data_IF_205560123160
#
_entry.id   IF_205560123160
#
_cell.length_a   1.000
_cell.length_b   1.000
_cell.length_c   1.000
_cell.angle_alpha   90.00
_cell.angle_beta   90.00
_cell.angle_gamma   90.00
#
_symmetry.space_group_name_H-M   'P 1'
#
loop_
_entity.id
_entity.type
_entity.pdbx_description
1 polymer ?
#
# COMPACT_ATOMS: atom_id res chain seq x y z
N UNK A 1 -1.58 -74.76 -21.04
CA UNK A 1 -0.96 -73.79 -20.81
C UNK A 1 -2.02 -72.53 -20.85
N UNK A 2 -3.16 -72.88 -21.03
CA UNK A 2 -4.04 -71.62 -20.12
C UNK A 2 -4.78 -71.56 -18.71
N UNK A 3 -4.63 -72.06 -17.67
CA UNK A 3 -4.52 -71.99 -16.13
C UNK A 3 -3.93 -70.86 -15.27
N UNK A 4 -2.78 -70.78 -15.66
CA UNK A 4 -1.65 -70.15 -15.09
C UNK A 4 -2.12 -68.41 -15.61
N UNK A 5 -2.19 -68.50 -17.11
CA UNK A 5 -3.16 -67.05 -17.80
C UNK A 5 -4.13 -66.38 -17.12
N UNK A 6 -5.00 -67.77 -16.65
CA UNK A 6 -6.31 -66.99 -16.26
C UNK A 6 -6.48 -66.55 -14.84
N UNK A 7 -5.43 -67.10 -14.51
CA UNK A 7 -5.03 -66.65 -12.82
C UNK A 7 -3.97 -65.15 -12.76
N UNK A 8 -3.16 -65.26 -13.52
CA UNK A 8 -2.87 -63.65 -13.90
C UNK A 8 -3.95 -62.49 -13.83
N UNK A 9 -4.53 -63.32 -14.88
CA UNK A 9 -5.24 -62.41 -15.29
C UNK A 9 -6.29 -61.74 -14.13
N UNK A 10 -6.67 -62.67 -13.36
CA UNK A 10 -7.81 -62.21 -12.52
C UNK A 10 -6.79 -61.53 -11.36
N UNK A 11 -5.45 -61.95 -11.01
CA UNK A 11 -4.38 -60.94 -9.87
C UNK A 11 -4.47 -59.72 -10.92
N UNK A 12 -4.28 -59.35 -11.86
CA UNK A 12 -4.44 -58.11 -12.24
C UNK A 12 -5.48 -57.16 -12.03
N UNK A 13 -6.92 -57.80 -12.21
CA UNK A 13 -8.21 -56.94 -12.49
C UNK A 13 -8.22 -56.93 -10.99
N UNK A 14 -8.07 -57.36 -9.48
CA UNK A 14 -8.01 -57.25 -8.33
C UNK A 14 -7.15 -56.12 -7.86
N UNK A 15 -5.85 -56.22 -8.28
CA UNK A 15 -4.99 -54.78 -8.33
C UNK A 15 -5.35 -53.73 -8.62
N UNK A 16 -6.41 -53.63 -9.56
CA UNK A 16 -6.94 -52.17 -9.95
C UNK A 16 -8.08 -51.99 -9.65
N UNK A 17 -9.05 -52.79 -8.36
CA UNK A 17 -10.25 -52.00 -7.86
C UNK A 17 -9.86 -51.16 -6.22
N UNK A 18 -8.83 -50.89 -6.61
CA UNK A 18 -8.68 -50.07 -5.44
C UNK A 18 -7.52 -48.55 -5.13
N UNK A 19 -8.42 -47.80 -6.13
CA UNK A 19 -8.28 -46.63 -5.98
C UNK A 19 -9.25 -45.23 -5.32
N UNK A 20 -8.77 -44.92 -4.03
CA UNK A 20 -9.60 -43.76 -2.92
C UNK A 20 -9.14 -42.65 -3.36
N UNK A 21 -10.41 -42.05 -4.15
CA UNK A 21 -10.75 -40.64 -4.90
C UNK A 21 -10.98 -40.03 -3.38
N UNK A 22 -10.21 -39.14 -2.54
CA UNK A 22 -11.08 -38.23 -1.39
C UNK A 22 -11.71 -37.36 -2.42
N UNK A 23 -12.59 -37.95 -2.12
CA UNK A 23 -13.50 -36.27 -2.62
C UNK A 23 -13.83 -35.59 -1.36
N UNK A 24 -13.58 -34.33 -1.39
CA UNK A 24 -13.57 -32.96 -0.59
C UNK A 24 -15.40 -33.31 -0.41
N UNK A 25 -16.07 -33.58 0.72
CA UNK A 25 -17.41 -33.62 1.26
C UNK A 25 -17.71 -32.27 1.70
N UNK A 26 -17.34 -31.34 2.30
CA UNK A 26 -17.57 -30.01 2.34
C UNK A 26 -16.33 -29.02 3.53
N UNK A 27 -16.35 -27.76 2.65
CA UNK A 27 -15.84 -27.18 3.88
C UNK A 27 -16.45 -26.09 4.18
N UNK A 28 -16.54 -26.02 6.19
CA UNK A 28 -17.09 -25.10 6.76
C UNK A 28 -16.94 -24.10 7.18
N UNK A 29 -16.67 -22.80 6.44
CA UNK A 29 -15.39 -21.62 6.93
C UNK A 29 -16.76 -20.77 8.08
N UNK A 30 -16.20 -21.01 8.93
CA UNK A 30 -16.64 -20.56 10.16
C UNK A 30 -16.29 -18.93 10.55
N UNK A 31 -16.76 -17.91 10.59
CA UNK A 31 -15.98 -16.62 10.88
C UNK A 31 -16.44 -16.30 12.06
N UNK A 32 -15.44 -16.88 12.78
CA UNK A 32 -15.56 -16.15 14.42
C UNK A 32 -15.39 -15.16 14.21
N UNK A 33 -16.64 -14.03 15.18
CA UNK A 33 -15.83 -12.54 15.12
C UNK A 33 -15.30 -12.68 16.56
N UNK A 34 -14.42 -11.72 16.37
CA UNK A 34 -13.45 -11.31 17.74
C UNK A 34 -14.36 -10.18 18.61
N UNK A 35 -14.98 -10.52 19.83
CA UNK A 35 -16.02 -9.92 20.25
C UNK A 35 -15.42 -9.25 22.06
N UNK A 36 -15.79 -8.37 22.68
CA UNK A 36 -15.42 -8.25 23.96
C UNK A 36 -15.87 -9.58 24.95
N UNK A 37 -16.42 -10.82 24.68
CA UNK A 37 -16.51 -11.92 25.42
C UNK A 37 -15.11 -13.36 24.80
N UNK A 38 -14.85 -13.02 23.49
CA UNK A 38 -13.77 -13.63 23.01
C UNK A 38 -12.42 -13.14 23.86
N UNK A 39 -12.39 -11.79 24.07
CA UNK A 39 -11.21 -11.50 25.15
C UNK A 39 -11.04 -11.69 26.67
N UNK A 40 -12.09 -12.32 26.90
CA UNK A 40 -12.42 -12.75 28.49
C UNK A 40 -11.54 -14.27 28.56
N UNK A 41 -11.10 -14.87 27.28
CA UNK A 41 -10.21 -16.10 27.50
C UNK A 41 -8.91 -15.31 27.07
N UNK A 42 -8.28 -14.56 27.24
CA UNK A 42 -7.06 -13.93 27.37
C UNK A 42 -6.42 -14.99 28.72
N UNK A 43 -5.47 -16.01 28.02
CA UNK A 43 -5.01 -17.14 29.32
C UNK A 43 -4.21 -16.40 29.65
N UNK A 44 -4.27 -16.15 31.46
CA UNK A 44 -3.21 -15.47 32.29
C UNK A 44 -1.67 -16.21 31.63
N UNK A 45 -1.25 -16.87 31.22
CA UNK A 45 -0.01 -17.49 30.83
C UNK A 45 0.69 -16.52 29.26
N UNK A 46 -0.90 -16.67 28.44
CA UNK A 46 0.02 -16.02 27.14
C UNK A 46 -0.24 -14.33 27.41
N UNK A 47 -1.03 -13.59 28.52
CA UNK A 47 -0.99 -12.41 28.86
C UNK A 47 0.83 -11.63 29.32
N UNK A 48 1.29 -13.17 30.91
CA UNK A 48 2.49 -12.79 31.09
C UNK A 48 3.60 -12.69 29.93
N UNK A 49 3.56 -13.80 29.12
CA UNK A 49 4.48 -13.74 28.07
C UNK A 49 4.48 -12.32 27.08
N UNK A 50 3.44 -11.59 27.02
CA UNK A 50 3.44 -10.11 25.86
C UNK A 50 3.98 -9.54 26.56
N UNK A 51 3.46 -8.73 28.07
CA UNK A 51 3.25 -7.30 28.44
C UNK A 51 4.87 -7.18 28.85
N UNK A 52 6.02 -8.00 29.39
CA UNK A 52 6.71 -7.40 29.16
C UNK A 52 8.14 -6.46 27.59
N UNK A 53 7.21 -7.44 26.54
CA UNK A 53 7.33 -7.10 25.33
C UNK A 53 6.82 -5.86 25.25
N UNK A 54 5.20 -5.60 25.33
CA UNK A 54 4.84 -4.45 25.17
C UNK A 54 5.11 -3.30 25.63
N UNK A 55 5.13 -3.53 27.30
CA UNK A 55 6.48 -2.85 27.79
C UNK A 55 7.31 -1.81 27.02
N UNK A 56 8.15 -2.70 26.83
CA UNK A 56 8.93 -2.07 26.06
C UNK A 56 9.08 -1.69 25.13
N UNK A 57 7.97 -1.95 23.97
CA UNK A 57 7.59 -1.69 23.31
C UNK A 57 6.94 0.10 23.20
N UNK A 58 6.13 -0.18 23.98
CA UNK A 58 5.04 1.17 24.36
C UNK A 58 5.92 2.32 24.60
N UNK A 59 7.49 2.07 25.09
CA UNK A 59 8.74 3.51 25.54
C UNK A 59 8.59 3.74 24.36
N UNK A 60 8.91 2.98 23.15
CA UNK A 60 9.49 3.53 21.87
C UNK A 60 7.89 4.02 21.02
N UNK A 61 7.37 3.41 20.97
CA UNK A 61 5.89 3.86 20.12
C UNK A 61 4.76 5.23 20.50
N UNK A 62 5.37 5.34 21.93
CA UNK A 62 4.73 6.59 22.35
C UNK A 62 5.66 7.45 22.92
N UNK A 63 6.54 8.03 22.15
CA UNK A 63 7.59 9.02 22.01
C UNK A 63 6.90 10.16 20.94
N UNK A 64 6.27 10.80 21.27
CA UNK A 64 5.88 11.96 20.32
C UNK A 64 7.23 12.71 19.58
N UNK A 65 6.97 12.36 18.05
CA UNK A 65 8.22 13.23 17.06
C UNK A 65 7.96 14.54 16.70
N UNK A 66 6.62 14.95 16.61
CA UNK A 66 6.55 16.16 15.97
C UNK A 66 5.14 16.42 16.48
N UNK A 67 4.36 17.07 15.78
CA UNK A 67 2.79 17.56 15.43
C UNK A 67 2.30 18.11 14.09
N UNK A 68 0.86 18.47 14.69
CA UNK A 68 0.16 18.53 13.17
C UNK A 68 -0.50 20.23 13.51
N UNK A 69 -0.57 20.84 12.77
CA UNK A 69 -1.86 21.85 13.15
C UNK A 69 -3.34 21.77 13.25
N UNK A 70 -3.25 21.11 11.87
CA UNK A 70 -4.66 20.45 11.91
C UNK A 70 -5.12 19.26 11.61
N UNK A 71 -6.03 18.38 11.47
CA UNK A 71 -6.26 17.01 11.86
C UNK A 71 -6.04 16.75 10.01
N UNK A 72 -4.89 15.56 9.20
CA UNK A 72 -5.04 14.77 8.23
C UNK A 72 -6.12 13.78 8.57
N UNK A 73 -6.69 13.81 7.05
CA UNK A 73 -7.70 13.22 6.91
C UNK A 73 -7.86 12.12 5.68
N UNK A 74 -7.64 10.95 5.62
CA UNK A 74 -7.86 9.96 4.93
C UNK A 74 -9.38 10.24 4.02
N UNK A 75 -9.52 10.41 2.38
CA UNK A 75 -10.76 10.52 2.18
C UNK A 75 -10.35 10.23 0.23
N UNK A 76 -11.45 9.97 -0.69
CA UNK A 76 -11.43 10.06 -1.51
C UNK A 76 -11.98 11.33 -2.33
N UNK A 77 -11.66 12.12 -3.58
CA UNK A 77 -10.93 11.78 -4.66
C UNK A 77 -9.39 11.53 -3.93
N UNK A 78 -9.45 12.64 -3.25
CA UNK A 78 -8.36 13.53 -2.24
C UNK A 78 -8.52 13.50 -0.99
N UNK A 79 -6.84 14.17 -0.70
CA UNK A 79 -7.12 13.82 1.49
C UNK A 79 -5.94 14.57 1.55
N UNK A 80 -5.88 15.64 2.53
CA UNK A 80 -4.93 16.12 3.10
C UNK A 80 -3.55 15.15 3.74
N UNK A 81 -4.18 13.86 4.42
CA UNK A 81 -3.31 12.93 5.06
C UNK A 81 -2.62 12.21 3.24
N UNK A 82 -3.46 12.00 2.20
CA UNK A 82 -2.53 11.20 1.46
C UNK A 82 -1.79 12.43 0.54
N UNK A 83 -2.13 13.66 0.48
CA UNK A 83 -0.93 14.82 0.17
C UNK A 83 -0.02 14.60 0.80
N UNK A 84 -0.11 14.80 1.95
CA UNK A 84 1.17 14.75 2.83
C UNK A 84 1.95 13.33 3.38
N UNK A 85 1.75 12.72 3.02
CA UNK A 85 2.70 10.85 2.30
C UNK A 85 2.83 11.03 1.21
N UNK A 86 2.38 11.48 -0.25
CA UNK A 86 2.95 11.47 -1.34
C UNK A 86 3.94 12.85 -1.02
N UNK A 87 3.77 13.97 -0.51
CA UNK A 87 4.79 15.22 -0.42
C UNK A 87 6.37 14.42 0.12
N UNK A 88 6.10 13.75 0.88
CA UNK A 88 7.20 13.06 1.95
C UNK A 88 7.63 12.11 0.91
N UNK A 89 6.81 11.16 0.17
CA UNK A 89 7.86 10.39 -0.54
C UNK A 89 8.57 10.90 -1.93
N UNK A 90 7.92 12.10 -2.83
CA UNK A 90 8.74 13.02 -3.44
C UNK A 90 10.12 13.51 -3.20
N UNK A 91 9.95 14.07 -1.68
CA UNK A 91 11.10 14.65 -1.15
C UNK A 91 11.91 13.70 -0.97
N UNK A 92 11.97 12.62 -0.54
CA UNK A 92 12.81 11.57 0.08
C UNK A 92 13.64 11.01 -1.36
N UNK A 93 12.84 10.81 -2.13
CA UNK A 93 12.79 10.05 -3.72
C UNK A 93 14.01 10.75 -4.37
N UNK A 94 13.66 12.25 -4.32
CA UNK A 94 14.71 13.62 -5.03
C UNK A 94 15.88 13.50 -4.27
N UNK A 95 15.75 13.20 -3.19
CA UNK A 95 17.28 13.44 -2.20
C UNK A 95 18.06 11.86 -2.87
N UNK A 96 17.60 11.35 -2.51
CA UNK A 96 18.03 9.57 -2.58
C UNK A 96 18.23 9.42 -4.10
N UNK A 97 17.89 9.90 -4.98
CA UNK A 97 18.49 9.92 -6.47
C UNK A 97 19.26 10.87 -7.23
N UNK A 98 19.51 11.89 -6.23
CA UNK A 98 20.03 12.96 -6.60
C UNK A 98 19.77 13.78 -7.95
N UNK A 99 18.21 13.41 -8.66
CA UNK A 99 18.11 14.46 -9.22
C UNK A 99 16.15 14.56 -9.07
N UNK A 100 15.50 15.88 -9.78
CA UNK A 100 14.52 16.11 -9.77
C UNK A 100 13.70 14.97 -10.07
N UNK A 101 12.44 15.12 -9.46
CA UNK A 101 11.07 13.88 -9.78
C UNK A 101 9.91 14.49 -9.95
N UNK A 102 9.44 14.41 -10.77
CA UNK A 102 8.59 15.29 -11.78
C UNK A 102 6.79 15.08 -10.81
N UNK A 103 6.44 14.00 -10.40
CA UNK A 103 5.33 13.92 -9.56
C UNK A 103 5.54 12.68 -8.85
N UNK A 104 4.57 12.43 -7.70
CA UNK A 104 4.56 10.91 -7.01
C UNK A 104 2.72 10.62 -7.12
N UNK A 105 2.11 9.88 -7.05
CA UNK A 105 1.47 8.85 -7.07
C UNK A 105 1.67 7.48 -5.91
N UNK A 106 0.73 7.28 -4.88
CA UNK A 106 0.83 5.92 -4.37
C UNK A 106 -0.62 5.84 -4.06
N UNK A 107 -0.99 4.44 -3.55
CA UNK A 107 -2.50 3.70 -2.90
C UNK A 107 -2.66 4.42 -1.81
N UNK A 108 -4.05 4.40 -2.18
CA UNK A 108 -4.78 4.78 -1.13
C UNK A 108 -4.92 3.71 -0.04
N UNK A 109 -4.62 2.31 -0.38
CA UNK A 109 -4.14 0.94 0.05
C UNK A 109 -3.19 1.20 1.10
N UNK A 110 -2.35 2.21 0.94
CA UNK A 110 -1.30 1.54 1.91
C UNK A 110 -1.24 2.50 3.55
N UNK A 111 -1.98 3.60 2.99
CA UNK A 111 -2.38 4.69 4.13
C UNK A 111 -3.57 3.77 5.15
N UNK A 112 -3.72 3.51 6.50
CA UNK A 112 -3.94 2.54 7.01
C UNK A 112 -5.02 3.44 7.89
N UNK A 113 -4.40 4.44 8.53
CA UNK A 113 -5.30 5.09 9.65
C UNK A 113 -6.29 6.02 8.72
N UNK A 114 -7.91 6.71 9.43
CA UNK A 114 -8.46 7.26 8.51
C UNK A 114 -8.28 8.58 8.71
N UNK A 115 -7.33 9.17 9.85
CA UNK A 115 -6.70 10.53 9.97
C UNK A 115 -5.42 10.52 11.38
N UNK A 116 -4.78 11.38 11.02
CA UNK A 116 -3.82 11.83 12.09
C UNK A 116 -4.85 13.42 12.90
N UNK A 117 -5.11 13.30 13.99
CA UNK A 117 -5.80 14.73 14.37
C UNK A 117 -4.69 15.34 14.68
N UNK A 118 -5.42 16.45 15.16
CA UNK A 118 -3.92 18.05 15.48
C UNK A 118 -3.46 18.08 16.55
N UNK A 119 -2.79 18.20 17.01
CA UNK A 119 -1.64 17.91 18.06
C UNK A 119 -0.56 17.01 17.57
N UNK A 120 -0.14 16.24 19.20
CA UNK A 120 0.88 15.16 19.10
C UNK A 120 0.75 14.39 18.04
N UNK A 121 2.26 14.22 17.60
CA UNK A 121 2.45 12.56 16.36
C UNK A 121 3.44 11.63 17.11
N UNK A 122 2.97 10.16 17.35
CA UNK A 122 3.91 9.71 17.98
C UNK A 122 4.50 8.42 16.81
N UNK A 123 5.64 8.04 17.04
CA UNK A 123 6.29 6.71 16.06
C UNK A 123 5.21 5.71 16.13
N UNK A 124 4.54 5.50 17.34
CA UNK A 124 3.47 4.23 16.60
C UNK A 124 2.04 5.02 16.20
N UNK A 125 1.93 6.11 15.83
CA UNK A 125 0.58 6.64 14.84
C UNK A 125 1.28 6.66 13.32
N UNK A 126 2.98 6.54 13.33
CA UNK A 126 3.38 6.25 12.01
C UNK A 126 3.52 5.11 11.78
N UNK A 127 3.73 4.15 12.42
CA UNK A 127 3.27 2.51 12.04
C UNK A 127 2.04 2.23 11.74
N UNK A 128 1.14 2.82 12.82
CA UNK A 128 -0.78 2.83 12.61
C UNK A 128 -0.85 3.27 10.97
N UNK A 129 -0.06 4.08 10.65
CA UNK A 129 -0.42 5.05 9.29
C UNK A 129 0.31 4.19 8.00
N UNK A 130 1.49 3.71 8.18
CA UNK A 130 2.06 3.18 7.38
C UNK A 130 2.86 1.70 7.80
N UNK A 131 2.14 0.63 8.02
CA UNK A 131 2.42 -0.55 8.49
C UNK A 131 3.21 -1.50 7.55
N UNK A 132 3.18 -0.57 6.56
CA UNK A 132 4.19 -2.21 5.59
C UNK A 132 5.70 -1.21 5.00
N UNK A 133 6.39 -2.42 4.38
CA UNK A 133 7.80 -2.43 4.42
C UNK A 133 8.24 -2.08 3.02
N UNK A 134 7.17 -1.34 2.48
CA UNK A 134 6.94 -0.55 1.52
C UNK A 134 8.58 0.34 0.85
N UNK A 135 9.45 0.19 -0.09
CA UNK A 135 10.42 1.00 -0.42
C UNK A 135 9.56 1.70 -1.51
N UNK A 136 10.56 3.25 -1.36
CA UNK A 136 9.99 4.17 -2.30
C UNK A 136 11.17 3.94 -3.28
N UNK A 137 10.24 3.85 -4.40
CA UNK A 137 11.11 3.84 -5.96
C UNK A 137 10.58 4.62 -7.33
N UNK A 138 11.01 5.53 -7.67
CA UNK A 138 11.25 5.89 -9.08
C UNK A 138 11.54 6.12 -10.10
N UNK A 139 10.24 5.62 -10.99
CA UNK A 139 9.87 5.10 -12.17
C UNK A 139 9.88 6.16 -13.60
N UNK A 140 11.08 5.72 -14.55
CA UNK A 140 10.26 6.51 -15.66
C UNK A 140 9.51 5.81 -16.55
N UNK A 141 8.45 6.86 -16.66
CA UNK A 141 7.35 6.49 -17.22
C UNK A 141 7.35 7.38 -19.07
N UNK A 142 7.10 6.91 -19.70
CA UNK A 142 6.53 7.49 -21.18
C UNK A 142 5.31 8.42 -21.20
N UNK A 143 4.61 9.47 -21.89
CA UNK A 143 3.42 10.05 -21.63
C UNK A 143 2.58 9.01 -22.13
N UNK A 144 2.42 7.82 -22.66
CA UNK A 144 1.22 6.83 -22.44
C UNK A 144 1.22 6.01 -21.48
N UNK A 145 2.07 5.81 -20.59
CA UNK A 145 2.21 5.36 -19.43
C UNK A 145 2.02 6.24 -18.23
N UNK A 146 1.91 7.24 -18.77
CA UNK A 146 1.70 8.31 -17.33
C UNK A 146 -0.06 8.51 -17.73
N UNK A 147 -0.44 8.20 -18.96
CA UNK A 147 -1.98 8.26 -19.58
C UNK A 147 -2.71 6.86 -18.98
N UNK A 148 -2.24 5.96 -18.91
CA UNK A 148 -2.70 4.76 -18.05
C UNK A 148 -2.06 5.30 -16.52
N UNK A 149 -1.73 5.58 -16.22
CA UNK A 149 -1.24 5.90 -14.70
C UNK A 149 -2.85 6.82 -14.49
N UNK A 150 -3.00 7.94 -15.75
CA UNK A 150 -3.87 8.98 -14.73
C UNK A 150 -5.62 8.67 -15.24
N UNK A 151 -5.75 7.53 -16.05
CA UNK A 151 -6.77 6.28 -16.09
C UNK A 151 -7.05 5.55 -14.85
N UNK A 152 -6.37 5.12 -14.27
CA UNK A 152 -5.61 4.62 -12.89
C UNK A 152 -6.31 5.07 -11.72
N UNK A 153 -5.57 6.37 -11.95
CA UNK A 153 -6.38 7.48 -10.79
C UNK A 153 -7.71 7.42 -10.70
N UNK A 154 -8.51 7.69 -11.67
CA UNK A 154 -9.76 7.52 -12.28
C UNK A 154 -10.64 6.42 -11.55
N UNK A 155 -10.33 5.33 -12.41
CA UNK A 155 -10.78 4.20 -12.03
C UNK A 155 -10.95 3.66 -10.52
N UNK A 156 -10.00 4.28 -9.65
CA UNK A 156 -9.98 3.62 -8.35
C UNK A 156 -10.32 4.91 -7.48
N UNK A 157 -11.23 6.10 -8.08
CA UNK A 157 -11.98 7.09 -7.69
C UNK A 157 -10.67 8.14 -7.26
N UNK A 158 -9.93 8.24 -7.27
CA UNK A 158 -8.37 9.05 -6.73
C UNK A 158 -7.16 8.82 -6.28
N UNK A 159 -6.29 9.23 -5.89
CA UNK A 159 -4.90 8.67 -5.54
C UNK A 159 -4.49 9.79 -4.34
N UNK A 160 -3.79 9.43 -3.74
CA UNK A 160 -2.32 10.48 -2.97
C UNK A 160 -1.55 10.76 -4.16
N UNK A 161 -1.53 11.78 -4.38
CA UNK A 161 -0.28 12.41 -5.21
C UNK A 161 0.18 13.84 -4.79
N UNK A 162 1.40 13.55 -5.60
CA UNK A 162 2.20 15.11 -5.06
C UNK A 162 2.70 15.72 -6.40
N UNK A 163 2.15 17.14 -6.73
CA UNK A 163 2.59 17.61 -7.91
C UNK A 163 1.81 17.47 -9.29
N UNK A 164 1.44 16.46 -8.90
CA UNK A 164 0.40 16.61 -9.76
C UNK A 164 -1.00 16.92 -9.63
N UNK A 165 -1.93 17.39 -10.60
CA UNK A 165 -3.22 17.71 -10.45
C UNK A 165 -4.13 17.37 -11.63
N UNK A 166 -5.42 17.19 -11.04
CA UNK A 166 -5.91 16.41 -12.57
C UNK A 166 -7.73 16.54 -11.98
N UNK A 167 -8.48 16.25 -13.06
CA UNK A 167 -9.69 16.06 -12.80
C UNK A 167 -10.21 14.90 -13.15
N UNK A 168 -10.69 14.27 -12.27
CA UNK A 168 -11.05 12.64 -12.81
C UNK A 168 -13.14 12.51 -12.90
N UNK A 169 -13.21 11.58 -13.83
CA UNK A 169 -14.65 11.22 -13.70
C UNK A 169 -14.64 9.71 -13.67
N UNK A 170 -15.80 8.60 -13.85
CA UNK A 170 -15.67 7.05 -13.64
C UNK A 170 -14.52 6.59 -14.15
N UNK A 171 -14.26 7.05 -15.90
CA UNK A 171 -13.32 6.27 -16.51
C UNK A 171 -12.74 7.15 -17.39
N UNK A 172 -12.34 8.21 -16.84
CA UNK A 172 -12.05 9.52 -18.07
C UNK A 172 -11.08 10.72 -16.88
N UNK A 173 -10.50 11.31 -17.80
CA UNK A 173 -9.25 12.39 -17.23
C UNK A 173 -9.37 13.59 -18.14
N UNK A 174 -9.13 14.69 -16.83
CA UNK A 174 -8.86 15.92 -18.09
C UNK A 174 -8.05 17.03 -17.10
N UNK A 175 -7.65 18.10 -17.54
CA UNK A 175 -6.90 19.28 -16.94
C UNK A 175 -5.65 18.89 -16.15
N UNK A 176 -5.37 17.90 -16.67
CA UNK A 176 -3.83 17.42 -15.69
C UNK A 176 -2.26 18.25 -15.84
N UNK A 177 -1.96 18.57 -15.05
CA UNK A 177 -1.25 19.44 -14.82
C UNK A 177 0.00 18.56 -13.78
N UNK A 178 1.00 18.87 -14.08
CA UNK A 178 2.54 18.52 -13.92
C UNK A 178 3.62 19.69 -13.32
N UNK A 179 3.68 19.88 -11.73
CA UNK A 179 4.21 21.15 -11.34
C UNK A 179 3.60 22.40 -11.91
N UNK A 180 2.33 22.57 -12.12
CA UNK A 180 1.83 23.73 -12.47
C UNK A 180 1.78 23.87 -14.20
N UNK A 181 2.77 23.05 -14.97
CA UNK A 181 2.65 22.54 -16.38
C UNK A 181 1.86 21.79 -16.88
N UNK A 182 1.09 21.99 -17.99
CA UNK A 182 -0.20 21.07 -19.02
C UNK A 182 0.65 20.03 -18.97
N UNK A 183 0.27 18.68 -18.63
CA UNK A 183 0.75 17.88 -19.32
C UNK A 183 0.88 17.02 -20.80
N UNK A 184 2.30 17.33 -20.88
CA UNK A 184 2.59 16.95 -22.43
C UNK A 184 2.86 15.22 -22.53
N UNK A 185 2.16 14.92 -23.91
CA UNK A 185 2.25 13.56 -23.57
C UNK A 185 3.32 12.47 -24.31
N UNK A 186 4.26 13.85 -24.95
CA UNK A 186 5.35 13.44 -26.06
C UNK A 186 6.38 12.96 -25.20
N UNK A 187 6.37 13.86 -23.97
CA UNK A 187 7.79 13.97 -22.67
C UNK A 187 7.68 12.24 -21.79
N UNK A 188 8.64 12.07 -21.70
CA UNK A 188 8.94 11.21 -20.54
C UNK A 188 9.12 12.06 -18.86
N UNK A 189 8.50 11.25 -17.64
CA UNK A 189 8.49 11.39 -16.43
C UNK A 189 8.86 10.67 -15.68
N UNK A 190 9.90 10.97 -14.24
CA UNK A 190 10.11 10.61 -12.80
C UNK A 190 9.11 10.44 -12.49
N UNK A 191 8.55 9.33 -12.34
CA UNK A 191 7.32 9.42 -11.26
C UNK A 191 7.53 8.39 -9.52
N UNK A 192 7.99 9.29 -8.61
CA UNK A 192 7.94 8.71 -7.09
C UNK A 192 6.48 7.77 -6.93
N UNK A 193 6.89 6.53 -6.48
CA UNK A 193 5.72 5.65 -5.56
C UNK A 193 6.43 4.68 -4.59
N UNK A 194 5.86 3.67 -4.78
CA UNK A 194 6.33 2.74 -3.83
C UNK A 194 6.84 1.35 -4.59
N UNK A 195 7.69 0.39 -4.47
CA UNK A 195 7.61 -1.10 -5.23
C UNK A 195 6.79 -1.87 -4.96
N UNK A 196 5.92 -1.89 -4.42
CA UNK A 196 4.52 -2.43 -4.16
C UNK A 196 3.41 -2.20 -5.44
N UNK A 197 3.45 -0.80 -6.04
CA UNK A 197 2.99 -0.08 -7.09
C UNK A 197 3.68 -0.50 -8.22
N UNK A 198 5.13 -0.45 -8.13
CA UNK A 198 5.73 -1.32 -8.74
C UNK A 198 5.94 -2.49 -9.93
N UNK A 199 5.91 -3.59 -8.81
CA UNK A 199 5.40 -4.38 -9.05
C UNK A 199 3.86 -4.85 -9.58
N UNK A 200 3.10 -4.15 -9.46
CA UNK A 200 1.43 -4.28 -10.13
C UNK A 200 0.50 -4.50 -9.03
N UNK A 201 0.84 -4.18 -8.10
CA UNK A 201 -0.17 -4.07 -6.70
C UNK A 201 -0.81 -2.92 -6.90
N UNK A 202 -2.22 -3.29 -6.43
CA UNK A 202 -3.76 -3.16 -6.80
C UNK A 202 -4.09 -2.55 -8.42
N UNK A 203 -3.37 -3.44 -9.20
CA UNK A 203 -3.10 -3.46 -10.54
C UNK A 203 -2.67 -2.67 -11.36
N UNK A 204 -1.64 -1.79 -10.70
CA UNK A 204 -0.95 -0.46 -11.23
C UNK A 204 -0.27 -1.04 -11.94
N UNK A 205 -0.47 -1.82 -13.92
CA UNK A 205 0.09 -2.20 -14.03
C UNK A 205 0.83 -1.76 -15.56
N UNK A 206 0.78 -0.38 -15.76
CA UNK A 206 1.50 0.91 -16.01
C UNK A 206 3.01 1.25 -15.55
N UNK A 207 3.36 0.45 -14.54
CA UNK A 207 4.64 0.59 -13.64
C UNK A 207 5.09 -0.22 -14.08
N UNK A 208 4.61 -1.67 -15.01
CA UNK A 208 5.66 -2.87 -14.80
C UNK A 208 6.31 -2.57 -15.81
N UNK A 209 7.43 -3.51 -15.85
CA UNK A 209 8.79 -3.29 -17.29
C UNK A 209 9.68 -2.16 -17.31
N UNK A 210 9.27 -0.99 -16.63
CA UNK A 210 10.14 0.14 -17.10
C UNK A 210 11.15 0.51 -16.11
N UNK A 211 12.15 1.68 -16.11
CA UNK A 211 13.08 1.17 -15.86
C UNK A 211 13.01 1.92 -14.41
N UNK A 212 13.95 1.57 -13.13
CA UNK A 212 13.48 1.65 -11.60
C UNK A 212 14.91 2.26 -11.38
N UNK A 213 14.40 3.55 -10.77
CA UNK A 213 15.58 3.59 -9.41
C UNK A 213 15.40 3.43 -7.89
N UNK A 214 16.02 2.19 -7.72
CA UNK A 214 15.63 1.93 -5.89
C UNK A 214 15.82 2.94 -5.16
N UNK A 215 15.70 3.51 -3.90
CA UNK A 215 15.98 4.03 -2.89
C UNK A 215 16.38 3.47 -1.81
N UNK A 216 15.88 2.47 -2.13
CA UNK A 216 15.81 1.33 -0.52
C UNK A 216 15.78 2.37 0.94
N UNK A 217 15.01 2.93 1.13
CA UNK A 217 13.82 4.01 1.65
C UNK A 217 12.87 3.42 1.73
N UNK A 218 12.29 3.24 3.18
CA UNK A 218 11.24 2.32 3.68
C UNK A 218 10.24 3.60 3.73
N UNK A 219 9.44 3.95 3.04
CA UNK A 219 8.08 5.09 2.80
C UNK A 219 7.60 5.54 4.18
N UNK A 220 7.36 4.36 5.19
CA UNK A 220 7.42 4.37 6.84
C UNK A 220 7.95 5.26 7.25
N UNK A 221 9.65 5.21 7.17
CA UNK A 221 10.78 5.44 8.01
C UNK A 221 11.32 7.30 7.13
N UNK A 222 10.65 7.53 5.80
CA UNK A 222 10.56 8.56 5.25
C UNK A 222 9.78 9.24 5.72
N UNK A 223 8.22 8.81 6.80
CA UNK A 223 7.81 9.68 7.08
C UNK A 223 8.17 10.09 8.63
N UNK A 224 8.62 8.97 9.35
CA UNK A 224 9.25 9.12 10.44
C UNK A 224 10.18 10.20 10.59
N UNK A 225 11.08 10.52 9.61
CA UNK A 225 12.63 10.83 9.43
C UNK A 225 11.95 12.47 9.21
N UNK A 226 11.07 12.76 8.33
CA UNK A 226 10.20 14.05 7.81
C UNK A 226 9.24 14.65 9.21
N UNK A 227 8.85 14.00 10.03
CA UNK A 227 8.06 14.19 11.20
C UNK A 227 9.15 14.58 11.88
N UNK A 228 10.10 13.67 12.19
CA UNK A 228 11.12 14.34 13.50
C UNK A 228 12.16 15.30 13.30
N UNK A 229 12.09 15.66 12.06
CA UNK A 229 13.01 16.92 11.70
C UNK A 229 11.83 18.34 11.15
N UNK A 230 11.05 18.23 10.66
CA UNK A 230 10.17 19.46 10.57
C UNK A 230 9.69 19.74 12.00
N UNK A 231 9.50 18.90 12.91
CA UNK A 231 8.40 18.78 13.96
C UNK A 231 7.29 20.03 13.96
N UNK A 232 6.84 20.36 13.25
CA UNK A 232 5.44 21.27 12.93
C UNK A 232 5.28 21.10 11.36
N UNK A 233 4.27 20.04 11.36
CA UNK A 233 3.34 19.47 10.12
C UNK A 233 2.14 20.94 9.88
N UNK A 234 2.48 21.31 8.48
CA UNK A 234 1.18 21.58 7.43
C UNK A 234 0.32 21.42 7.38
N UNK A 235 -1.23 21.04 7.82
CA UNK A 235 -1.66 20.01 7.23
C UNK A 235 -3.15 20.84 6.99
N UNK A 236 -2.96 22.09 6.68
CA UNK A 236 -3.64 22.80 5.00
C UNK A 236 -3.02 22.25 4.00
N UNK A 237 -3.75 21.96 2.98
CA UNK A 237 -2.99 21.25 2.47
C UNK A 237 -4.72 21.25 0.62
N UNK A 238 -5.02 21.98 -0.36
CA UNK A 238 -5.32 22.12 -1.54
C UNK A 238 -5.69 20.67 -2.05
N UNK A 239 -6.66 20.74 -2.94
CA UNK A 239 -6.84 19.19 -3.11
C UNK A 239 -5.97 19.47 -4.56
N UNK A 240 -5.63 18.38 -5.04
CA UNK A 240 -4.65 17.92 -6.01
C UNK A 240 -5.63 17.09 -7.40
N UNK A 241 -6.31 16.32 -6.48
CA UNK A 241 -7.61 15.51 -7.67
C UNK A 241 -8.72 16.03 -7.30
N UNK A 242 -9.29 15.97 -8.42
CA UNK A 242 -11.11 16.77 -8.33
C UNK A 242 -11.65 15.89 -9.34
N UNK A 243 -13.21 15.66 -8.80
CA UNK A 243 -13.83 14.57 -9.39
C UNK A 243 -15.35 15.63 -10.00
N UNK A 244 -15.49 15.04 -10.71
CA UNK A 244 -16.95 16.03 -11.88
C UNK A 244 -17.75 15.33 -11.30
#
# INVERSE_FOLDING_TARGET
MNRHISFYLLLLLLLSACTSKLNFVSYQAVSLPINSDSLKIASSDISKIILPYQKELHKEMDKVIGETDQTLIKAMPDASLGNFVADVCIDFAEKSIGKPVDFCVLNTGGIRIPSIQKGAITVGKIFELMPFDNNIEVVELSGEKCEELFLWIAKWRGAPVSRLSLTISTDTFSNVFINGVQFDKSKKYLVATTDFMVNGGDKATMFAGNSVFKTNIKLRDAILNYVTNNKQINGNRSARVKQY
#
